data_IF_641011451983
#
_entry.id   IF_641011451983
#
_cell.length_a   1.000
_cell.length_b   1.000
_cell.length_c   1.000
_cell.angle_alpha   90.00
_cell.angle_beta   90.00
_cell.angle_gamma   90.00
#
_symmetry.space_group_name_H-M   'P 1'
#
loop_
_entity.id
_entity.type
_entity.pdbx_description
1 polymer ?
#
# COMPACT_ATOMS: atom_id res chain seq x y z
N UNK A 1 14.34 -8.77 36.05
CA UNK A 1 12.88 -8.97 36.47
C UNK A 1 12.34 -10.50 35.86
N UNK A 2 12.67 -11.69 35.80
CA UNK A 2 12.19 -12.84 35.43
C UNK A 2 10.24 -13.01 35.06
N UNK A 3 10.01 -13.90 34.23
CA UNK A 3 8.42 -13.96 33.96
C UNK A 3 7.95 -14.45 34.98
N UNK A 4 8.22 -15.38 35.77
CA UNK A 4 7.76 -15.58 37.05
C UNK A 4 7.52 -14.97 38.22
N UNK A 5 8.10 -14.14 37.98
CA UNK A 5 8.38 -12.46 39.22
C UNK A 5 6.74 -11.90 39.25
N UNK A 6 6.56 -11.59 38.49
CA UNK A 6 4.90 -10.73 37.99
C UNK A 6 3.55 -11.71 38.31
N UNK A 7 3.82 -13.27 38.39
CA UNK A 7 3.13 -14.08 38.84
C UNK A 7 2.20 -14.02 40.30
N UNK A 8 3.71 -13.10 40.81
CA UNK A 8 3.58 -13.83 42.63
C UNK A 8 3.22 -12.08 43.19
N UNK A 9 3.25 -10.89 42.29
CA UNK A 9 3.07 -9.42 42.80
C UNK A 9 1.70 -9.32 42.50
N UNK A 10 0.86 -9.40 43.60
CA UNK A 10 -0.27 -8.80 43.63
C UNK A 10 -0.77 -7.54 43.01
N UNK A 11 0.50 -6.67 43.32
CA UNK A 11 0.38 -6.03 42.70
C UNK A 11 -0.36 -5.81 40.75
N UNK A 12 -0.04 -6.37 40.18
CA UNK A 12 0.09 -6.86 39.28
C UNK A 12 -1.75 -7.27 38.68
N UNK A 13 -2.16 -8.13 39.57
CA UNK A 13 -3.59 -8.69 39.64
C UNK A 13 -4.66 -8.07 40.31
N UNK A 14 -4.22 -7.10 41.29
CA UNK A 14 -5.42 -6.13 42.26
C UNK A 14 -4.99 -4.80 42.14
N UNK A 15 -4.20 -4.80 41.10
CA UNK A 15 -3.34 -3.10 41.19
C UNK A 15 -3.20 -2.24 42.40
N UNK A 16 -2.59 -1.08 42.28
CA UNK A 16 -2.04 -0.01 43.14
C UNK A 16 -3.83 -0.67 44.61
N UNK A 17 -2.72 -0.08 45.82
CA UNK A 17 -3.93 -0.24 47.04
C UNK A 17 -5.17 0.78 46.95
N UNK A 18 -4.66 1.84 46.44
CA UNK A 18 -5.29 3.16 46.39
C UNK A 18 -6.46 3.11 44.73
N UNK A 19 -6.31 1.87 44.15
CA UNK A 19 -7.02 1.66 43.16
C UNK A 19 -8.32 1.16 43.75
N UNK A 20 -8.83 0.56 44.78
CA UNK A 20 -9.16 -0.27 45.31
C UNK A 20 -10.06 0.82 46.04
N UNK A 21 -9.80 2.10 46.93
CA UNK A 21 -10.65 2.84 48.10
C UNK A 21 -11.53 3.59 46.91
N UNK A 22 -11.87 4.20 47.88
CA UNK A 22 -12.55 5.97 47.25
C UNK A 22 -11.93 6.72 46.74
N UNK A 23 -12.35 6.87 45.50
CA UNK A 23 -11.46 7.88 44.29
C UNK A 23 -10.76 9.41 45.26
N UNK A 24 -11.65 9.57 46.11
CA UNK A 24 -11.04 11.03 47.15
C UNK A 24 -9.27 10.40 47.18
N UNK A 25 -8.96 8.96 47.48
CA UNK A 25 -7.45 8.66 48.12
C UNK A 25 -7.00 8.21 47.02
N UNK A 26 -7.20 8.35 45.39
CA UNK A 26 -6.64 8.02 44.32
C UNK A 26 -5.55 9.15 44.40
N UNK A 27 -3.97 9.06 44.01
CA UNK A 27 -3.44 10.34 43.55
C UNK A 27 -3.57 11.18 42.50
N UNK A 28 -3.92 12.66 43.22
CA UNK A 28 -4.19 13.53 42.14
C UNK A 28 -3.34 13.26 40.95
N UNK A 29 -4.14 13.22 40.19
CA UNK A 29 -3.21 13.77 38.72
C UNK A 29 -2.06 15.15 38.96
N UNK A 30 -1.02 14.86 38.84
CA UNK A 30 -0.35 15.76 38.21
C UNK A 30 -0.53 16.48 37.05
N UNK A 31 -1.56 17.60 37.01
CA UNK A 31 -1.89 18.38 36.36
C UNK A 31 -3.04 19.31 36.37
N UNK A 32 -4.31 18.56 37.35
CA UNK A 32 -5.63 18.86 37.74
C UNK A 32 -5.75 20.37 38.17
N UNK A 33 -4.66 20.87 39.26
CA UNK A 33 -4.73 22.14 39.41
C UNK A 33 -4.33 22.95 38.55
N UNK A 34 -4.01 23.28 37.01
CA UNK A 34 -4.12 23.75 36.26
C UNK A 34 -5.32 23.86 34.87
N UNK A 35 -6.37 23.14 35.17
CA UNK A 35 -7.62 23.03 34.30
C UNK A 35 -8.82 23.47 34.90
N UNK A 36 -8.61 23.94 36.04
CA UNK A 36 -10.03 24.20 36.82
C UNK A 36 -10.38 26.04 35.83
N UNK A 37 -9.82 26.69 35.18
CA UNK A 37 -10.21 27.70 34.24
C UNK A 37 -10.05 27.27 32.98
N UNK A 38 -10.60 26.57 32.10
CA UNK A 38 -11.44 26.98 30.97
C UNK A 38 -12.92 26.31 30.33
N UNK A 39 -13.80 27.34 30.64
CA UNK A 39 -15.05 27.38 29.83
C UNK A 39 -15.49 26.15 28.85
N UNK A 40 -15.84 25.05 28.91
CA UNK A 40 -16.86 23.90 27.72
C UNK A 40 -16.61 24.89 26.78
N UNK A 41 -15.37 24.92 25.95
CA UNK A 41 -14.93 25.31 24.76
C UNK A 41 -15.29 23.94 23.95
N UNK A 42 -16.36 23.26 23.40
CA UNK A 42 -16.61 22.30 22.50
C UNK A 42 -15.46 22.25 21.32
N UNK A 43 -15.05 21.23 21.02
CA UNK A 43 -13.82 21.07 20.46
C UNK A 43 -14.54 20.91 18.59
N UNK A 44 -14.94 22.64 18.57
CA UNK A 44 -14.74 22.77 16.96
C UNK A 44 -13.22 22.95 16.76
N UNK A 45 -12.96 21.78 16.19
CA UNK A 45 -11.47 21.34 15.50
C UNK A 45 -12.13 22.67 14.01
N UNK A 46 -11.79 23.84 14.36
CA UNK A 46 -11.32 24.59 12.93
C UNK A 46 -11.00 23.75 11.73
N UNK A 47 -11.70 23.55 10.45
CA UNK A 47 -10.83 22.46 9.91
C UNK A 47 -10.57 23.46 8.86
N UNK A 48 -9.18 24.10 9.29
CA UNK A 48 -8.64 24.67 8.36
C UNK A 48 -8.60 23.42 7.14
N UNK A 49 -9.01 23.06 6.22
CA UNK A 49 -8.67 22.84 4.79
C UNK A 49 -7.61 23.68 4.61
N UNK A 50 -6.69 23.12 4.54
CA UNK A 50 -5.46 23.68 3.63
C UNK A 50 -5.45 23.17 2.34
N UNK A 51 -6.48 23.91 1.62
CA UNK A 51 -5.79 23.89 -0.08
C UNK A 51 -4.33 23.80 -1.07
N UNK A 52 -4.06 23.19 -0.88
CA UNK A 52 -2.95 22.91 -1.10
C UNK A 52 -2.85 22.63 -2.73
N UNK A 53 -2.95 23.75 -3.72
CA UNK A 53 -2.91 24.13 -5.18
C UNK A 53 -1.89 24.51 -5.27
N UNK A 54 -1.10 23.35 -5.34
CA UNK A 54 0.20 23.03 -5.92
C UNK A 54 0.30 21.35 -6.44
N UNK A 55 0.60 21.80 -7.90
CA UNK A 55 0.75 20.78 -8.99
C UNK A 55 2.35 20.58 -8.91
N UNK A 56 3.26 20.21 -7.60
CA UNK A 56 4.43 20.48 -7.14
C UNK A 56 4.02 18.59 -6.59
N UNK A 57 5.11 17.89 -7.05
CA UNK A 57 5.18 16.69 -6.51
C UNK A 57 5.53 16.35 -4.29
N UNK A 58 4.36 15.97 -4.38
CA UNK A 58 4.10 16.12 -2.43
C UNK A 58 5.13 15.24 -2.51
N UNK A 59 6.03 15.10 -1.57
CA UNK A 59 7.17 14.52 -0.75
C UNK A 59 6.59 13.45 -0.73
N UNK A 60 6.77 12.31 -1.11
CA UNK A 60 6.08 10.79 -0.96
C UNK A 60 5.74 10.64 0.39
N UNK A 61 4.87 10.32 1.10
CA UNK A 61 4.62 9.75 2.47
C UNK A 61 5.60 8.59 2.59
N UNK A 62 6.08 8.27 1.84
CA UNK A 62 7.31 7.03 2.09
C UNK A 62 8.20 7.67 1.23
N UNK A 63 8.94 7.46 1.85
CA UNK A 63 10.71 7.28 1.14
C UNK A 63 11.41 6.03 0.57
N UNK A 64 11.33 5.68 -0.29
CA UNK A 64 11.83 4.29 -0.98
C UNK A 64 13.68 3.84 0.60
N UNK A 65 13.70 4.56 0.19
CA UNK A 65 15.11 4.49 0.94
C UNK A 65 15.42 4.37 2.23
N UNK A 66 14.24 4.46 2.85
CA UNK A 66 14.17 4.03 4.42
C UNK A 66 13.71 2.91 4.78
N UNK A 67 13.76 2.10 3.41
CA UNK A 67 13.19 0.69 3.94
C UNK A 67 14.09 -0.73 2.51
N UNK A 68 15.09 -1.26 3.82
CA UNK A 68 15.89 -2.14 3.49
C UNK A 68 15.57 -3.60 2.77
N UNK A 69 14.03 -3.47 2.43
CA UNK A 69 13.16 -4.62 1.80
C UNK A 69 12.21 -4.17 0.73
N UNK A 70 12.35 -4.86 -0.32
CA UNK A 70 11.23 -4.25 -1.39
C UNK A 70 10.08 -4.50 -0.98
N UNK A 71 9.99 -6.23 -0.42
CA UNK A 71 8.91 -6.18 -0.18
C UNK A 71 7.90 -5.67 1.22
N UNK A 72 9.10 -4.93 1.93
CA UNK A 72 8.02 -4.57 3.05
C UNK A 72 8.10 -3.04 2.85
N UNK A 73 8.34 -2.23 1.71
CA UNK A 73 8.53 -1.15 1.11
C UNK A 73 6.43 -1.43 0.95
N UNK A 74 6.31 -2.34 -0.42
CA UNK A 74 5.36 -2.79 -1.14
C UNK A 74 3.91 -3.05 -0.01
N UNK A 75 4.25 -3.86 1.22
CA UNK A 75 3.46 -3.47 2.21
C UNK A 75 2.90 -2.31 3.07
N UNK A 76 3.65 -2.01 3.64
CA UNK A 76 3.35 -0.54 4.25
C UNK A 76 2.81 0.27 3.26
N UNK A 77 3.07 0.15 2.02
CA UNK A 77 2.56 0.99 0.85
C UNK A 77 0.98 0.48 0.55
N UNK A 78 0.79 -0.48 0.62
CA UNK A 78 -0.69 -1.17 0.77
C UNK A 78 -1.24 -0.70 1.51
N UNK A 79 -0.97 -0.63 3.22
CA UNK A 79 -1.87 -0.68 4.58
C UNK A 79 -2.04 1.17 4.48
N UNK A 80 -0.77 1.65 3.98
CA UNK A 80 -1.29 3.27 3.64
C UNK A 80 -2.19 3.91 2.58
N UNK A 81 -2.20 3.39 1.37
CA UNK A 81 -3.36 3.48 0.61
C UNK A 81 -4.07 2.76 1.03
N UNK A 82 -4.48 1.77 1.67
CA UNK A 82 -5.92 0.98 1.58
C UNK A 82 -6.82 2.52 3.33
N UNK A 83 -5.65 2.62 4.17
CA UNK A 83 -5.94 3.50 5.03
C UNK A 83 -6.48 4.58 4.64
N UNK A 84 -6.08 5.23 3.31
CA UNK A 84 -6.40 6.85 2.75
C UNK A 84 -7.62 6.60 1.84
N UNK A 85 -7.38 5.37 1.36
CA UNK A 85 -9.52 4.83 1.14
C UNK A 85 -10.38 5.00 1.58
N UNK A 86 -10.05 4.40 3.10
CA UNK A 86 -11.04 4.13 4.23
C UNK A 86 -11.23 5.30 4.81
N UNK A 87 -10.81 6.10 4.98
CA UNK A 87 -11.13 7.75 5.27
C UNK A 87 -11.44 8.05 3.93
N UNK A 88 -10.97 8.32 2.54
CA UNK A 88 -12.42 9.18 1.55
C UNK A 88 -13.50 8.39 1.41
N UNK A 89 -13.53 7.12 1.71
CA UNK A 89 -14.48 6.49 1.09
C UNK A 89 -15.49 5.26 2.71
N UNK A 90 -16.23 6.39 3.02
CA UNK A 90 -16.90 5.63 4.59
C UNK A 90 -17.17 3.85 4.04
N UNK A 91 -16.16 3.10 4.13
CA UNK A 91 -15.97 1.49 3.27
C UNK A 91 -16.50 0.81 4.49
N UNK A 92 -17.46 -0.04 4.25
CA UNK A 92 -17.76 -1.56 4.97
C UNK A 92 -17.08 -1.91 5.09
N UNK A 93 -15.91 -2.24 6.18
CA UNK A 93 -15.36 -3.84 6.47
C UNK A 93 -14.03 -3.23 5.75
N UNK A 94 -12.86 -3.84 6.54
CA UNK A 94 -11.69 -3.80 6.36
C UNK A 94 -11.31 -4.93 6.12
N UNK A 95 -10.75 -5.43 5.05
CA UNK A 95 -10.43 -6.83 5.12
C UNK A 95 -9.21 -7.12 5.87
N UNK A 96 -9.00 -8.17 6.34
CA UNK A 96 -7.74 -8.45 7.58
C UNK A 96 -6.67 -8.53 5.99
N UNK A 97 -6.60 -9.45 5.03
CA UNK A 97 -5.55 -9.42 4.21
C UNK A 97 -5.48 -8.64 3.22
N UNK A 98 -4.17 -8.48 2.47
CA UNK A 98 -3.84 -7.93 1.51
C UNK A 98 -4.22 -8.64 0.21
N UNK A 99 -4.94 -7.74 -0.97
CA UNK A 99 -4.89 -8.52 -1.93
C UNK A 99 -3.79 -8.71 -2.83
N UNK A 100 -4.30 -9.24 -4.11
CA UNK A 100 -3.30 -8.97 -5.20
C UNK A 100 -3.14 -8.31 -5.79
N UNK A 101 -4.52 -7.64 -5.92
CA UNK A 101 -4.92 -5.99 -6.34
C UNK A 101 -3.97 -5.22 -5.88
N UNK A 102 -4.20 -5.25 -5.04
CA UNK A 102 -3.54 -3.52 -3.60
C UNK A 102 -2.10 -3.79 -3.89
N UNK A 103 -1.47 -4.98 -3.66
CA UNK A 103 -0.29 -5.48 -3.86
C UNK A 103 0.53 -4.89 -5.58
N UNK A 104 0.13 -5.34 -6.36
CA UNK A 104 0.00 -5.04 -8.02
C UNK A 104 0.13 -3.63 -8.15
N UNK A 105 -1.28 -2.96 -7.50
CA UNK A 105 -1.31 -1.62 -7.32
C UNK A 105 -0.13 -0.19 -7.10
N UNK A 106 0.19 -1.41 -5.42
CA UNK A 106 1.28 -0.54 -4.81
C UNK A 106 2.65 -0.57 -5.65
N UNK A 107 2.77 -1.91 -6.01
CA UNK A 107 4.29 -2.12 -7.06
C UNK A 107 3.88 -0.96 -7.96
N UNK A 108 2.85 -0.68 -9.10
CA UNK A 108 3.13 0.31 -10.28
C UNK A 108 3.09 1.53 -9.76
N UNK A 109 2.70 1.60 -8.09
CA UNK A 109 2.63 2.83 -7.64
C UNK A 109 4.33 3.38 -7.81
N UNK A 110 5.19 2.38 -7.16
CA UNK A 110 6.73 2.86 -6.92
C UNK A 110 7.12 3.20 -8.80
N UNK A 111 7.13 1.96 -9.43
CA UNK A 111 7.32 1.98 -10.89
C UNK A 111 6.79 3.12 -11.37
N UNK A 112 6.25 3.76 -11.08
CA UNK A 112 5.56 4.88 -11.66
C UNK A 112 6.26 6.05 -11.24
N UNK A 113 6.60 6.06 -9.65
CA UNK A 113 7.11 7.02 -9.03
C UNK A 113 9.32 6.87 -9.63
N UNK A 114 9.82 5.99 -10.02
CA UNK A 114 10.72 5.62 -10.69
C UNK A 114 10.90 5.93 -12.03
N UNK A 115 10.26 5.37 -13.04
CA UNK A 115 9.62 6.26 -14.00
C UNK A 115 9.75 7.71 -14.27
N UNK A 116 8.84 8.55 -13.66
CA UNK A 116 8.84 9.74 -13.54
C UNK A 116 10.19 10.43 -13.54
N UNK A 117 11.07 9.95 -12.36
CA UNK A 117 12.39 10.28 -11.77
C UNK A 117 13.50 10.33 -12.49
N UNK A 118 12.94 9.44 -13.72
CA UNK A 118 14.60 9.18 -14.32
C UNK A 118 13.98 9.47 -15.91
N UNK A 119 12.73 9.25 -16.22
CA UNK A 119 12.05 9.19 -17.91
C UNK A 119 11.46 10.28 -17.94
N UNK A 120 10.95 11.51 -16.95
CA UNK A 120 9.87 12.47 -17.45
C UNK A 120 9.53 12.99 -18.84
N UNK A 121 10.90 13.05 -19.48
CA UNK A 121 10.88 14.23 -20.38
C UNK A 121 10.56 13.03 -21.83
N UNK A 122 10.55 11.64 -21.72
CA UNK A 122 9.94 10.44 -22.56
C UNK A 122 8.82 10.32 -22.14
N UNK A 123 8.48 9.83 -20.68
CA UNK A 123 6.89 9.67 -20.70
C UNK A 123 5.85 11.24 -21.29
N UNK A 124 6.46 12.30 -20.98
CA UNK A 124 5.51 13.43 -21.41
C UNK A 124 5.86 13.61 -23.15
N UNK A 125 7.02 13.04 -23.75
CA UNK A 125 6.63 12.88 -25.02
C UNK A 125 5.94 11.99 -25.60
N UNK A 126 5.70 10.63 -25.34
CA UNK A 126 5.09 9.95 -25.46
C UNK A 126 3.48 10.08 -25.74
N UNK A 127 3.73 10.64 -24.31
CA UNK A 127 1.59 11.23 -23.75
C UNK A 127 1.34 11.92 -24.81
N UNK A 128 2.10 12.97 -25.38
CA UNK A 128 1.78 13.65 -26.64
C UNK A 128 2.19 13.57 -27.75
N UNK A 129 2.05 11.55 -28.27
CA UNK A 129 2.29 11.40 -29.54
C UNK A 129 3.80 11.54 -30.13
N UNK A 130 4.57 12.24 -29.24
CA UNK A 130 5.76 12.55 -30.23
C UNK A 130 6.66 11.66 -30.04
N UNK A 131 7.60 11.93 -31.23
CA UNK A 131 9.03 10.73 -30.97
C UNK A 131 10.16 10.96 -29.90
N UNK A 132 10.57 10.00 -29.40
CA UNK A 132 11.47 10.31 -28.21
C UNK A 132 13.12 10.99 -29.34
N UNK A 133 13.74 11.56 -28.72
CA UNK A 133 15.09 11.84 -29.22
C UNK A 133 16.02 10.79 -29.43
N UNK A 134 16.96 10.88 -30.66
CA UNK A 134 17.58 9.72 -30.73
C UNK A 134 18.74 9.27 -29.38
N UNK A 135 18.96 10.70 -28.68
CA UNK A 135 19.60 10.37 -27.16
C UNK A 135 19.22 9.77 -25.94
N UNK A 136 17.97 9.59 -25.76
CA UNK A 136 17.29 8.96 -25.09
C UNK A 136 17.81 7.67 -24.55
N UNK A 137 18.36 6.60 -23.96
CA UNK A 137 18.56 5.59 -23.76
C UNK A 137 17.31 4.75 -23.73
N UNK A 138 16.21 5.00 -23.88
CA UNK A 138 15.23 3.86 -24.15
C UNK A 138 14.87 4.30 -25.32
N UNK A 139 15.13 4.90 -26.42
CA UNK A 139 14.54 4.73 -27.63
C UNK A 139 14.44 3.81 -28.60
N UNK A 140 15.33 3.37 -28.39
CA UNK A 140 16.07 1.76 -29.30
C UNK A 140 14.68 0.65 -28.71
N UNK A 141 14.13 1.05 -27.28
CA UNK A 141 13.31 -0.26 -27.48
C UNK A 141 11.89 0.29 -28.01
N UNK A 142 11.84 0.94 -28.50
CA UNK A 142 10.09 1.39 -28.63
C UNK A 142 9.49 1.33 -27.80
N UNK A 143 9.76 2.42 -26.37
CA UNK A 143 8.97 2.20 -25.12
C UNK A 143 7.34 3.18 -25.64
N UNK A 144 6.45 2.16 -25.05
CA UNK A 144 5.31 3.04 -25.16
C UNK A 144 4.51 2.90 -23.55
N UNK A 145 3.06 3.99 -23.54
CA UNK A 145 2.62 3.68 -22.03
C UNK A 145 1.92 2.65 -22.08
N UNK A 146 1.59 1.93 -20.97
CA UNK A 146 0.76 0.63 -21.01
C UNK A 146 -0.93 1.19 -20.35
N UNK A 147 -1.49 0.57 -20.17
CA UNK A 147 -2.96 0.57 -19.78
C UNK A 147 -2.71 1.34 -18.36
N UNK A 148 -1.94 1.23 -18.16
CA UNK A 148 -1.93 1.03 -16.65
C UNK A 148 -0.89 2.81 -16.37
N UNK A 149 -0.49 3.43 -17.85
CA UNK A 149 -0.43 4.55 -17.78
C UNK A 149 1.72 3.87 -17.26
N UNK A 150 2.29 3.29 -17.21
CA UNK A 150 3.86 3.20 -17.27
C UNK A 150 4.00 2.73 -18.32
N UNK A 151 5.68 3.12 -18.37
CA UNK A 151 6.67 3.53 -19.83
C UNK A 151 6.71 2.21 -20.05
N UNK A 152 6.71 1.02 -20.61
CA UNK A 152 6.64 -0.42 -21.07
C UNK A 152 7.24 -0.53 -22.27
N UNK A 153 8.18 -1.53 -22.94
CA UNK A 153 8.83 -1.63 -23.99
C UNK A 153 7.94 -3.04 -24.30
N UNK A 154 8.15 -2.57 -25.70
CA UNK A 154 7.46 -4.07 -26.62
C UNK A 154 8.42 -5.28 -26.10
N UNK A 155 8.43 -6.14 -26.07
CA UNK A 155 9.02 -7.64 -25.43
C UNK A 155 9.13 -8.53 -27.00
N UNK A 156 10.00 -8.74 -27.31
CA UNK A 156 10.34 -9.73 -27.83
C UNK A 156 9.93 -10.75 -29.14
N UNK A 157 8.85 -11.64 -27.79
CA UNK A 157 8.27 -12.59 -28.12
C UNK A 157 6.60 -12.28 -29.31
N UNK A 158 6.19 -11.24 -29.47
CA UNK A 158 5.24 -10.26 -30.16
C UNK A 158 5.60 -10.14 -31.80
N UNK A 159 7.30 -10.28 -32.12
CA UNK A 159 8.20 -10.79 -33.49
C UNK A 159 7.90 -12.21 -33.28
N UNK A 160 7.05 -13.33 -33.18
CA UNK A 160 7.03 -14.46 -32.94
C UNK A 160 5.72 -14.53 -33.84
N UNK A 161 5.31 -15.11 -35.35
CA UNK A 161 4.44 -15.42 -35.79
C UNK A 161 4.42 -17.10 -35.09
N UNK A 162 3.57 -16.67 -33.86
CA UNK A 162 2.83 -18.10 -33.48
C UNK A 162 2.06 -18.36 -34.69
N UNK A 163 2.12 -19.36 -35.49
CA UNK A 163 1.13 -20.24 -36.62
C UNK A 163 0.12 -20.73 -35.47
N UNK A 164 -0.82 -20.51 -35.21
CA UNK A 164 -2.15 -21.06 -34.90
C UNK A 164 -2.15 -22.68 -35.42
N UNK A 165 -1.06 -23.45 -35.24
CA UNK A 165 -1.29 -25.28 -35.92
C UNK A 165 -1.27 -26.02 -34.85
N UNK A 166 -0.63 -25.28 -33.74
CA UNK A 166 -0.16 -26.37 -32.77
C UNK A 166 -1.26 -26.54 -31.39
N UNK A 167 -2.34 -25.99 -31.78
CA UNK A 167 -3.38 -26.25 -30.83
C UNK A 167 -4.49 -27.34 -30.82
N UNK A 168 -4.33 -28.29 -31.93
CA UNK A 168 -4.82 -29.26 -32.04
C UNK A 168 -4.96 -30.28 -31.03
N UNK A 169 -5.78 -30.82 -30.23
CA UNK A 169 -5.38 -31.83 -28.95
C UNK A 169 -5.37 -33.11 -29.10
N UNK A 170 -4.22 -33.30 -28.70
CA UNK A 170 -3.61 -34.69 -29.31
C UNK A 170 -4.49 -35.81 -28.97
N UNK A 171 -5.31 -36.99 -29.71
CA UNK A 171 -6.02 -37.41 -30.15
C UNK A 171 -5.72 -38.77 -29.41
N UNK A 172 -4.82 -38.88 -28.52
CA UNK A 172 -4.47 -40.22 -27.34
C UNK A 172 -4.91 -39.76 -25.96
N UNK A 173 -5.01 -38.62 -26.08
CA UNK A 173 -5.61 -38.03 -24.36
C UNK A 173 -7.55 -38.58 -23.94
N UNK A 174 -8.09 -39.04 -25.01
CA UNK A 174 -9.55 -39.53 -25.14
C UNK A 174 -9.59 -41.07 -24.64
N UNK A 175 -8.89 -41.95 -25.07
CA UNK A 175 -8.90 -43.74 -24.58
C UNK A 175 -8.67 -43.62 -23.32
N UNK A 176 -8.42 -42.53 -22.09
CA UNK A 176 -8.37 -42.91 -20.76
C UNK A 176 -9.52 -42.68 -19.85
N UNK A 177 -10.93 -42.49 -20.52
CA UNK A 177 -12.19 -42.36 -19.42
C UNK A 177 -13.07 -43.16 -19.78
N UNK A 178 -12.64 -44.08 -20.22
CA UNK A 178 -13.61 -45.66 -20.60
C UNK A 178 -13.38 -46.61 -19.11
N UNK A 179 -12.42 -46.64 -18.48
CA UNK A 179 -12.58 -47.72 -17.23
C UNK A 179 -12.58 -46.70 -15.81
N UNK A 180 -13.69 -46.47 -15.47
CA UNK A 180 -14.30 -46.62 -14.21
C UNK A 180 -15.69 -46.57 -14.00
N UNK A 181 -16.49 -47.52 -14.32
CA UNK A 181 -17.39 -48.28 -14.08
C UNK A 181 -17.84 -49.47 -14.08
N UNK A 182 -17.71 -50.15 -12.59
CA UNK A 182 -17.87 -51.23 -11.97
C UNK A 182 -17.75 -51.83 -10.65
N UNK A 183 -18.74 -51.72 -9.71
CA UNK A 183 -18.59 -52.00 -7.97
C UNK A 183 -18.05 -51.06 -7.05
#
# INVERSE_FOLDING_TARGET
MTAESLGVHAVWWKGPSWLQQNSRFWPAKEGDSARRNNEVDDEKRKRTTQLLTGTTYATPVLQAEMFSSYTRLIRVTVWVLRFVRNCRQRSEGVLMYLTVFEIQESRNTWIRHAQCNDYEHEIGAISRGQSLPADSAVVQFQPFLDEQGLLSVKGRLQFLKVSQEDNAPDPSYERSRDIQTYS
#
